data_IF_198076046054
#
_entry.id   IF_198076046054
#
_cell.length_a   1.000
_cell.length_b   1.000
_cell.length_c   1.000
_cell.angle_alpha   90.00
_cell.angle_beta   90.00
_cell.angle_gamma   90.00
#
_symmetry.space_group_name_H-M   'P 1'
#
loop_
_entity.id
_entity.type
_entity.pdbx_description
1 polymer ?
#
# COMPACT_ATOMS: atom_id res chain seq x y z
N UNK A 1 2.77 -15.02 -15.33
CA UNK A 1 3.23 -15.47 -14.07
C UNK A 1 5.04 -14.75 -13.90
N UNK A 2 4.91 -13.47 -13.60
CA UNK A 2 6.42 -12.65 -13.38
C UNK A 2 7.32 -13.68 -12.61
N UNK A 3 8.52 -14.21 -12.82
CA UNK A 3 9.29 -14.64 -11.68
C UNK A 3 10.11 -13.31 -10.87
N UNK A 4 10.87 -13.97 -10.12
CA UNK A 4 12.46 -13.06 -9.61
C UNK A 4 13.17 -12.81 -10.09
N UNK A 5 13.34 -11.70 -10.60
CA UNK A 5 14.68 -11.05 -11.22
C UNK A 5 14.17 -10.98 -12.63
N UNK A 6 13.16 -10.99 -13.28
CA UNK A 6 12.79 -10.33 -14.29
C UNK A 6 11.87 -9.01 -14.22
N UNK A 7 12.31 -8.15 -15.28
CA UNK A 7 12.13 -7.01 -15.25
C UNK A 7 11.10 -6.37 -15.37
N UNK A 8 10.26 -5.17 -14.62
CA UNK A 8 8.80 -4.90 -15.03
C UNK A 8 8.78 -3.46 -15.39
N UNK A 9 7.65 -2.65 -16.14
CA UNK A 9 7.94 -1.30 -16.18
C UNK A 9 7.27 -0.61 -15.15
N UNK A 10 8.21 0.32 -14.70
CA UNK A 10 8.28 1.26 -13.54
C UNK A 10 8.23 2.53 -13.63
N UNK A 11 7.95 3.04 -12.97
CA UNK A 11 7.92 5.00 -12.84
C UNK A 11 8.40 5.24 -11.72
N UNK A 12 8.75 5.90 -11.28
CA UNK A 12 9.66 6.78 -9.99
C UNK A 12 8.67 8.09 -9.90
N UNK A 13 8.45 8.03 -8.39
CA UNK A 13 7.36 9.06 -8.44
C UNK A 13 8.02 10.17 -8.03
N UNK A 14 9.69 10.54 -8.04
CA UNK A 14 10.11 12.00 -7.80
C UNK A 14 10.47 12.30 -8.96
N UNK A 15 11.20 11.31 -9.85
CA UNK A 15 11.95 11.99 -11.20
C UNK A 15 10.60 12.22 -12.09
N UNK A 16 9.87 11.37 -12.24
CA UNK A 16 8.63 10.75 -13.44
C UNK A 16 9.30 9.62 -14.25
N UNK A 17 10.84 9.63 -14.41
CA UNK A 17 11.55 8.60 -15.24
C UNK A 17 10.56 7.16 -14.78
N UNK A 18 10.66 6.69 -16.67
CA UNK A 18 10.07 5.13 -16.99
C UNK A 18 11.13 4.54 -17.26
N UNK A 19 10.87 3.03 -16.49
CA UNK A 19 12.35 2.03 -16.97
C UNK A 19 11.77 0.68 -16.53
N UNK A 20 12.43 -0.24 -16.54
CA UNK A 20 12.59 -1.52 -16.46
C UNK A 20 13.36 -1.48 -15.04
N UNK A 21 12.87 -1.93 -13.91
CA UNK A 21 13.20 -2.57 -12.36
C UNK A 21 12.96 -3.78 -12.34
N UNK A 22 13.82 -4.68 -11.70
CA UNK A 22 13.80 -6.01 -11.66
C UNK A 22 12.78 -6.51 -10.52
N UNK A 23 11.76 -7.60 -10.68
CA UNK A 23 10.92 -8.17 -9.32
C UNK A 23 12.12 -8.45 -8.78
N UNK A 24 12.08 -7.74 -7.13
CA UNK A 24 12.97 -8.60 -6.06
C UNK A 24 12.08 -9.93 -5.39
N UNK A 25 10.74 -9.22 -5.72
CA UNK A 25 10.05 -10.69 -4.23
C UNK A 25 8.37 -10.42 -4.53
N UNK A 26 7.79 -11.80 -4.79
CA UNK A 26 6.40 -11.78 -5.01
C UNK A 26 5.45 -12.42 -3.83
N UNK A 27 4.73 -11.87 -3.72
CA UNK A 27 3.76 -12.01 -2.80
C UNK A 27 2.60 -12.86 -3.06
N UNK A 28 1.80 -13.63 -2.68
CA UNK A 28 0.03 -13.90 -2.88
C UNK A 28 -0.63 -14.23 -1.64
N UNK A 29 -1.57 -13.28 -1.90
CA UNK A 29 -2.30 -13.74 -0.29
C UNK A 29 -3.74 -13.85 -0.90
N UNK A 30 -4.14 -14.71 0.05
CA UNK A 30 -6.06 -14.64 0.12
C UNK A 30 -6.68 -13.47 0.45
N UNK A 31 -7.42 -13.17 -0.04
CA UNK A 31 -8.47 -12.43 0.23
C UNK A 31 -10.18 -12.98 0.17
N UNK A 32 -11.17 -12.38 0.61
CA UNK A 32 -12.09 -13.01 0.94
C UNK A 32 -13.23 -12.50 0.03
N UNK A 33 -12.65 -10.77 -0.98
CA UNK A 33 -13.91 -10.06 -1.53
C UNK A 33 -12.52 -9.90 -3.09
N UNK A 34 -13.05 -9.32 -3.76
CA UNK A 34 -12.56 -9.08 -5.18
C UNK A 34 -13.00 -7.90 -5.74
N UNK A 35 -12.04 -7.02 -5.78
CA UNK A 35 -12.25 -5.41 -6.77
C UNK A 35 -12.38 -5.44 -8.15
N UNK A 36 -13.73 -5.61 -8.24
CA UNK A 36 -13.54 -5.11 -10.12
C UNK A 36 -13.71 -3.81 -9.91
N UNK A 37 -12.33 -3.29 -11.49
CA UNK A 37 -12.35 -1.97 -11.53
C UNK A 37 -11.96 -1.55 -13.39
N UNK A 38 -13.64 -0.99 -13.88
CA UNK A 38 -13.98 -1.37 -14.90
C UNK A 38 -12.92 0.15 -15.21
N UNK A 39 -11.99 0.15 -16.80
CA UNK A 39 -12.07 1.25 -17.21
C UNK A 39 -11.61 1.98 -18.19
N UNK A 40 -11.42 2.92 -19.09
CA UNK A 40 -12.21 3.05 -20.84
C UNK A 40 -10.93 4.13 -21.06
N UNK A 41 -9.99 3.93 -22.07
CA UNK A 41 -8.79 5.28 -22.59
C UNK A 41 -9.59 6.37 -23.62
N UNK A 42 -10.96 6.63 -23.17
CA UNK A 42 -11.84 7.39 -23.77
C UNK A 42 -12.01 7.29 -25.23
N UNK A 43 -11.76 6.56 -26.36
CA UNK A 43 -11.20 6.29 -27.84
C UNK A 43 -11.98 5.05 -28.03
N UNK A 44 -12.95 4.07 -26.99
CA UNK A 44 -13.82 2.82 -27.94
C UNK A 44 -13.09 1.67 -26.47
N UNK A 45 -12.18 2.09 -26.11
CA UNK A 45 -11.30 0.86 -25.56
C UNK A 45 -11.46 0.72 -24.11
N UNK A 46 -11.48 -0.59 -23.18
CA UNK A 46 -11.78 -1.11 -22.11
C UNK A 46 -11.10 -1.77 -21.51
N UNK A 47 -10.97 -1.95 -20.29
CA UNK A 47 -10.26 -3.20 -19.82
C UNK A 47 -10.82 -3.19 -18.28
N UNK A 48 -10.83 -3.94 -18.04
CA UNK A 48 -11.37 -4.50 -16.02
C UNK A 48 -9.73 -5.08 -15.37
N UNK A 49 -9.41 -4.27 -14.59
CA UNK A 49 -9.02 -5.03 -13.01
C UNK A 49 -8.96 -5.32 -12.55
N UNK A 50 -8.48 -6.33 -11.93
CA UNK A 50 -8.96 -7.38 -10.63
C UNK A 50 -8.04 -6.86 -9.43
N UNK A 51 -8.42 -6.64 -8.78
CA UNK A 51 -7.36 -6.24 -7.17
C UNK A 51 -8.09 -6.38 -5.57
N UNK A 52 -7.40 -6.39 -4.83
CA UNK A 52 -8.01 -6.62 -3.37
C UNK A 52 -8.55 -4.96 -3.15
N UNK A 53 -9.32 -4.96 -2.34
CA UNK A 53 -9.73 -3.45 -1.94
C UNK A 53 -8.17 -2.81 -1.30
N UNK A 54 -7.57 -2.80 -0.67
CA UNK A 54 -5.81 -1.59 -0.49
C UNK A 54 -5.16 -1.43 -1.29
N UNK A 55 -5.25 -2.05 -2.42
CA UNK A 55 -4.16 -2.02 -3.17
C UNK A 55 -4.38 -0.91 -3.93
N UNK A 56 -3.12 -0.20 -3.72
CA UNK A 56 -2.83 1.52 -4.35
C UNK A 56 -3.11 1.73 -6.00
N UNK A 57 -3.75 2.77 -6.44
CA UNK A 57 -3.37 3.14 -7.98
C UNK A 57 -3.47 4.51 -7.94
N UNK A 58 -2.68 4.91 -8.81
CA UNK A 58 -2.48 6.41 -9.27
C UNK A 58 -3.51 6.77 -9.73
N UNK A 59 -4.22 8.54 -8.92
CA UNK A 59 -5.02 8.89 -9.83
C UNK A 59 -5.37 10.15 -9.29
N UNK A 60 -5.63 10.73 -10.18
CA UNK A 60 -5.81 12.42 -9.91
C UNK A 60 -4.44 13.09 -9.03
N UNK A 61 -2.94 12.51 -9.58
CA UNK A 61 -2.15 13.24 -8.65
C UNK A 61 -1.71 12.77 -7.31
N UNK A 62 -2.53 11.35 -6.94
CA UNK A 62 -2.05 10.99 -5.41
C UNK A 62 -2.77 8.91 -5.72
N UNK A 63 -2.01 8.55 -4.70
CA UNK A 63 -1.86 7.43 -4.19
C UNK A 63 -3.69 6.79 -3.93
N UNK A 64 -4.80 5.95 -4.36
CA UNK A 64 -5.56 5.85 -3.69
C UNK A 64 -5.91 4.28 -4.07
N UNK A 65 -6.87 4.07 -2.86
CA UNK A 65 -7.06 2.54 -2.80
C UNK A 65 -7.82 1.48 -3.51
N UNK A 66 -8.03 1.07 -3.92
CA UNK A 66 -8.68 0.15 -4.66
C UNK A 66 -10.32 0.47 -4.98
N UNK A 67 -10.48 0.63 -3.33
CA UNK A 67 -11.92 0.44 -2.77
C UNK A 67 -12.72 1.54 -2.89
N UNK A 68 -11.53 3.15 -3.17
CA UNK A 68 -11.63 4.58 -2.28
C UNK A 68 -11.74 4.98 -4.24
N UNK A 69 -11.77 4.67 -5.51
CA UNK A 69 -11.89 4.82 -6.60
C UNK A 69 -13.67 5.31 -7.24
N UNK A 70 -14.16 6.00 -7.61
CA UNK A 70 -14.93 6.14 -7.83
C UNK A 70 -14.97 6.46 -9.49
N UNK A 71 -16.62 6.10 -10.35
CA UNK A 71 -17.07 6.94 -11.60
C UNK A 71 -16.07 8.37 -11.55
N UNK A 72 -14.92 8.31 -12.81
CA UNK A 72 -14.97 9.33 -13.22
C UNK A 72 -13.27 9.85 -12.54
N UNK A 73 -12.84 8.25 -11.74
CA UNK A 73 -11.35 9.12 -11.18
C UNK A 73 -10.28 8.45 -12.65
N UNK A 74 -9.27 9.33 -12.70
CA UNK A 74 -8.54 9.40 -14.02
C UNK A 74 -7.33 8.70 -13.32
N UNK A 75 -6.84 7.27 -13.70
CA UNK A 75 -5.67 6.28 -13.81
C UNK A 75 -4.74 7.03 -14.78
N UNK A 76 -3.59 7.11 -14.28
CA UNK A 76 -2.11 7.40 -15.32
C UNK A 76 -2.22 5.68 -15.69
N UNK A 77 -1.64 5.72 -16.87
CA UNK A 77 -1.33 4.90 -17.72
C UNK A 77 0.35 5.17 -18.40
N UNK A 78 0.84 3.92 -18.83
CA UNK A 78 2.09 3.57 -19.03
C UNK A 78 2.49 4.36 -20.40
N UNK A 79 1.77 5.18 -21.24
CA UNK A 79 2.37 6.05 -22.54
C UNK A 79 2.01 7.15 -21.99
N UNK A 80 1.62 7.58 -20.44
CA UNK A 80 1.15 9.13 -19.48
C UNK A 80 0.24 9.62 -20.18
N UNK A 81 -0.98 9.06 -20.93
CA UNK A 81 -2.38 9.32 -20.57
C UNK A 81 -2.93 9.03 -19.67
N UNK A 82 -4.08 9.09 -19.40
CA UNK A 82 -5.47 8.81 -18.26
C UNK A 82 -6.28 7.86 -19.35
N UNK A 83 -6.74 7.13 -17.73
CA UNK A 83 -7.81 6.08 -18.10
C UNK A 83 -8.66 6.49 -17.27
N UNK A 84 -9.99 6.33 -17.68
CA UNK A 84 -11.50 7.07 -17.04
C UNK A 84 -11.75 5.64 -15.74
N UNK A 85 -11.87 6.09 -14.96
CA UNK A 85 -12.67 4.75 -13.69
C UNK A 85 -14.39 4.71 -14.89
N UNK A 86 -15.16 3.90 -14.80
CA UNK A 86 -16.12 3.46 -15.43
C UNK A 86 -17.25 3.33 -13.92
N UNK A 87 -16.86 2.40 -13.40
CA UNK A 87 -17.14 1.58 -12.56
C UNK A 87 -16.35 0.80 -11.69
N UNK A 88 -16.69 0.73 -10.22
CA UNK A 88 -15.83 0.11 -8.70
C UNK A 88 -17.01 -1.26 -8.41
N UNK A 89 -16.53 -2.27 -8.63
CA UNK A 89 -17.64 -3.33 -7.87
C UNK A 89 -16.78 -4.49 -7.25
N UNK A 90 -17.32 -4.13 -5.38
CA UNK A 90 -16.98 -4.85 -4.79
C UNK A 90 -17.27 -5.97 -4.52
N UNK A 91 -17.24 -7.11 -4.65
CA UNK A 91 -17.91 -8.48 -4.92
C UNK A 91 -17.67 -9.87 -3.47
N UNK A 92 -18.34 -10.16 -2.67
CA UNK A 92 -17.87 -11.33 -2.06
C UNK A 92 -17.34 -12.49 -2.54
N UNK A 93 -16.27 -12.17 -3.69
CA UNK A 93 -15.80 -13.70 -4.08
C UNK A 93 -14.19 -13.84 -3.77
N UNK A 94 -13.84 -14.70 -3.24
CA UNK A 94 -12.42 -14.78 -3.26
C UNK A 94 -11.03 -14.73 -4.05
N UNK A 95 -10.32 -14.14 -3.73
CA UNK A 95 -9.10 -13.73 -4.66
C UNK A 95 -8.38 -13.47 -3.77
N UNK A 96 -7.44 -14.47 -4.76
CA UNK A 96 -5.53 -14.87 -4.61
C UNK A 96 -5.00 -13.70 -5.74
N UNK A 97 -5.00 -12.63 -5.02
CA UNK A 97 -3.93 -11.43 -5.51
C UNK A 97 -2.52 -11.56 -5.25
N UNK A 98 -1.86 -11.12 -6.43
CA UNK A 98 -0.28 -10.85 -6.18
C UNK A 98 0.23 -9.65 -6.27
N UNK A 99 1.08 -9.71 -5.47
CA UNK A 99 1.98 -8.67 -5.38
C UNK A 99 3.68 -8.46 -5.86
N UNK A 100 4.16 -7.42 -6.05
CA UNK A 100 5.25 -7.58 -6.23
C UNK A 100 6.01 -6.38 -5.84
N UNK A 101 7.17 -7.26 -5.56
CA UNK A 101 8.04 -6.09 -4.92
C UNK A 101 9.21 -5.74 -5.85
N UNK A 102 9.43 -4.30 -6.53
CA UNK A 102 10.12 -4.02 -7.68
C UNK A 102 11.11 -3.15 -7.05
N UNK A 103 12.18 -3.38 -7.20
CA UNK A 103 13.57 -2.42 -6.99
C UNK A 103 13.21 -0.98 -7.56
N UNK A 104 14.20 -0.33 -6.28
CA UNK A 104 14.04 1.12 -6.38
C UNK A 104 12.73 1.86 -6.43
N UNK A 105 11.78 2.40 -7.34
CA UNK A 105 10.72 2.77 -7.29
C UNK A 105 9.55 2.11 -6.53
N UNK A 106 9.74 0.89 -6.60
CA UNK A 106 8.11 0.07 -5.23
C UNK A 106 6.82 0.50 -7.01
N UNK A 107 6.54 1.13 -7.83
CA UNK A 107 5.79 0.92 -8.63
C UNK A 107 5.70 -0.29 -9.55
N UNK A 108 4.79 -0.36 -10.25
CA UNK A 108 4.82 -0.71 -11.92
C UNK A 108 3.57 -0.65 -12.41
N UNK A 109 3.22 -1.15 -13.39
CA UNK A 109 2.04 -0.77 -14.24
C UNK A 109 1.26 -2.34 -14.65
N UNK A 110 -0.32 -1.95 -14.12
CA UNK A 110 -1.07 -3.74 -14.86
C UNK A 110 -1.63 -3.24 -15.55
N UNK A 111 -2.18 -4.53 -16.65
CA UNK A 111 -2.95 -3.97 -17.43
C UNK A 111 -3.93 -6.02 -17.24
N UNK A 112 -5.26 -5.18 -17.58
CA UNK A 112 -6.58 -6.62 -17.83
C UNK A 112 -6.09 -7.57 -18.65
N UNK A 113 -6.79 -8.82 -18.35
CA UNK A 113 -6.16 -10.10 -19.34
C UNK A 113 -6.79 -9.46 -20.68
N UNK A 114 -6.48 -9.48 -21.75
CA UNK A 114 -6.34 -9.31 -22.82
C UNK A 114 -6.96 -7.86 -23.25
N UNK A 115 -6.69 -6.79 -22.44
CA UNK A 115 -6.74 -5.58 -23.11
C UNK A 115 -5.82 -5.10 -23.80
N UNK A 116 -6.58 -4.04 -24.69
CA UNK A 116 -6.41 -3.10 -25.80
C UNK A 116 -5.74 -2.27 -25.32
N UNK A 117 -6.02 -1.97 -24.12
CA UNK A 117 -6.06 -0.23 -23.27
C UNK A 117 -4.18 -0.63 -22.77
N UNK A 118 -3.95 0.54 -22.02
CA UNK A 118 -2.45 0.79 -21.50
C UNK A 118 -2.61 -0.07 -20.54
N UNK A 119 -1.11 -0.65 -19.89
CA UNK A 119 -1.18 -0.77 -18.21
C UNK A 119 -1.23 0.69 -17.47
N UNK A 120 -1.61 0.56 -16.51
CA UNK A 120 -1.91 1.37 -15.34
C UNK A 120 -1.34 1.47 -14.01
N UNK A 121 -0.63 2.87 -13.82
CA UNK A 121 -0.03 2.87 -12.70
C UNK A 121 -0.41 2.19 -10.99
N UNK A 122 0.52 1.08 -10.65
CA UNK A 122 -0.06 1.31 -9.15
C UNK A 122 1.63 0.79 -8.35
N UNK A 123 1.39 0.90 -6.89
CA UNK A 123 2.30 0.73 -6.59
C UNK A 123 2.11 -0.22 -5.59
N UNK A 124 3.66 -1.06 -5.41
CA UNK A 124 3.43 -2.54 -5.13
C UNK A 124 4.08 -2.66 -3.09
N UNK A 125 4.03 -1.14 -2.75
CA UNK A 125 3.42 -1.51 -1.26
C UNK A 125 2.05 -1.35 -0.79
N UNK A 126 1.43 -2.01 -0.40
CA UNK A 126 0.29 -1.47 0.64
C UNK A 126 0.18 -1.51 1.89
N UNK A 127 0.22 -0.72 2.58
CA UNK A 127 -0.01 1.25 2.10
C UNK A 127 1.21 1.84 1.72
N UNK A 128 1.26 2.74 1.02
CA UNK A 128 2.83 3.93 0.72
C UNK A 128 2.93 3.65 1.94
N UNK A 129 4.79 3.59 1.60
CA UNK A 129 5.32 3.70 2.90
C UNK A 129 4.99 4.96 3.54
N UNK A 130 4.52 5.47 4.73
CA UNK A 130 4.66 6.69 5.82
C UNK A 130 5.66 7.33 5.50
N UNK A 131 5.05 8.35 5.13
CA UNK A 131 6.62 9.43 5.18
C UNK A 131 6.82 9.65 6.73
N UNK A 132 8.18 9.70 7.04
CA UNK A 132 8.38 9.97 8.09
C UNK A 132 8.15 11.53 8.89
N UNK A 133 7.59 11.85 9.62
CA UNK A 133 7.70 13.00 10.15
C UNK A 133 9.01 13.75 10.82
N UNK A 134 9.44 15.15 10.72
CA UNK A 134 10.66 15.21 11.23
C UNK A 134 11.02 14.40 12.93
N UNK A 135 9.88 14.14 13.32
CA UNK A 135 10.37 13.08 14.81
C UNK A 135 10.50 11.99 14.39
N UNK A 136 9.75 11.36 13.66
CA UNK A 136 9.84 9.82 13.36
C UNK A 136 11.81 9.41 12.80
N UNK A 137 11.77 10.57 11.90
CA UNK A 137 12.92 10.57 11.29
C UNK A 137 14.21 10.98 12.26
N UNK A 138 14.20 11.62 13.71
CA UNK A 138 15.05 11.69 14.65
C UNK A 138 14.95 10.57 15.34
N UNK A 139 13.80 9.98 15.55
CA UNK A 139 13.96 8.56 15.98
C UNK A 139 14.19 7.57 15.54
N UNK A 140 14.24 7.74 14.02
CA UNK A 140 15.23 6.77 13.35
C UNK A 140 16.72 6.29 13.45
N UNK A 141 17.18 7.78 13.44
CA UNK A 141 18.61 7.99 13.49
C UNK A 141 18.85 7.37 14.92
N UNK A 142 18.32 7.79 16.20
CA UNK A 142 18.13 7.23 17.57
C UNK A 142 18.30 5.44 17.85
N UNK A 143 17.55 5.31 16.97
CA UNK A 143 17.03 3.64 16.96
C UNK A 143 18.30 3.05 15.81
N UNK A 144 19.03 4.05 15.77
CA UNK A 144 20.77 2.90 15.31
C UNK A 144 21.87 2.55 16.55
N UNK A 145 21.47 3.23 17.13
CA UNK A 145 22.25 2.89 18.71
C UNK A 145 21.40 2.33 20.09
N UNK A 146 19.96 2.08 19.43
CA UNK A 146 19.05 1.74 20.66
C UNK A 146 18.16 0.51 20.11
N UNK A 147 18.39 -0.33 20.33
CA UNK A 147 17.65 -1.86 20.23
C UNK A 147 16.24 -1.37 20.20
N UNK A 148 15.74 -1.19 21.74
CA UNK A 148 14.36 -1.12 21.87
C UNK A 148 13.23 0.32 20.93
N UNK A 149 14.23 0.69 20.15
CA UNK A 149 13.51 1.46 18.84
C UNK A 149 13.51 0.85 17.54
N UNK A 150 14.30 0.09 17.47
CA UNK A 150 14.56 -0.89 16.14
C UNK A 150 13.68 -2.19 16.18
N UNK A 151 12.43 -1.43 15.39
CA UNK A 151 10.97 -2.78 14.94
C UNK A 151 11.61 -3.45 13.51
N UNK A 152 12.34 -3.41 12.90
CA UNK A 152 13.38 -3.93 11.63
C UNK A 152 12.37 -3.17 10.59
N UNK A 153 11.57 -4.08 9.50
CA UNK A 153 10.87 -3.27 8.97
C UNK A 153 9.54 -3.52 9.73
N UNK A 154 9.27 -1.75 9.30
CA UNK A 154 7.99 -1.00 9.82
C UNK A 154 7.02 -1.54 9.56
N UNK A 155 7.19 -1.57 7.72
CA UNK A 155 5.88 -1.88 6.76
C UNK A 155 5.87 -3.22 7.16
N UNK A 156 6.12 -4.40 7.15
CA UNK A 156 5.90 -5.53 7.64
C UNK A 156 4.92 -5.54 9.06
N UNK A 157 5.47 -4.53 10.16
CA UNK A 157 4.17 -4.30 11.32
C UNK A 157 2.77 -3.57 11.15
N UNK A 158 2.88 -2.65 10.25
CA UNK A 158 1.75 -1.90 9.06
C UNK A 158 0.85 -3.08 8.68
N UNK A 159 1.20 -4.03 7.99
CA UNK A 159 0.41 -4.70 7.27
C UNK A 159 0.37 -6.08 7.99
N UNK A 160 0.79 -6.85 8.66
CA UNK A 160 0.47 -7.55 9.31
C UNK A 160 0.60 -7.72 10.80
N UNK A 161 0.11 -6.52 11.67
CA UNK A 161 0.13 -5.95 12.69
C UNK A 161 -1.70 -5.75 12.97
N UNK A 162 -1.68 -6.38 14.72
CA UNK A 162 -2.82 -6.28 14.49
C UNK A 162 -3.22 -4.23 14.72
N UNK A 163 -4.31 -3.85 14.06
CA UNK A 163 -4.60 -2.39 14.63
C UNK A 163 -5.38 -1.67 15.64
N UNK A 164 -4.99 -0.52 15.97
CA UNK A 164 -5.64 -0.23 17.25
C UNK A 164 -6.04 1.47 16.99
N UNK A 165 -6.39 1.97 17.62
CA UNK A 165 -6.57 3.46 17.01
C UNK A 165 -6.38 3.80 18.95
N UNK A 166 -4.95 5.07 18.71
CA UNK A 166 -4.44 5.38 20.06
C UNK A 166 -5.71 6.84 20.78
N UNK A 167 -6.52 6.51 21.34
CA UNK A 167 -7.60 6.85 22.11
C UNK A 167 -6.87 8.79 22.51
N UNK A 168 -6.05 8.95 22.67
CA UNK A 168 -5.48 10.31 23.06
C UNK A 168 -5.06 11.44 21.83
N UNK A 169 -4.70 10.67 20.80
CA UNK A 169 -4.47 11.51 19.74
C UNK A 169 -4.45 10.85 18.44
N UNK A 170 -5.41 9.92 18.16
CA UNK A 170 -6.31 9.77 16.89
C UNK A 170 -5.30 8.77 16.52
N UNK A 171 -4.17 8.43 16.29
CA UNK A 171 -3.06 8.10 15.49
C UNK A 171 -3.51 6.35 15.46
N UNK A 172 -3.38 5.73 14.61
CA UNK A 172 -3.10 4.21 13.75
C UNK A 172 -1.61 3.19 15.30
N UNK A 173 -2.38 2.56 15.88
CA UNK A 173 -1.02 2.00 16.37
C UNK A 173 -1.47 0.44 15.62
N UNK A 174 -0.12 -0.09 15.48
CA UNK A 174 -0.06 -1.51 14.95
C UNK A 174 0.89 -2.11 15.65
N UNK A 175 0.48 -3.09 15.82
CA UNK A 175 1.25 -4.25 16.90
C UNK A 175 1.40 -5.65 16.17
N UNK A 176 2.44 -6.13 16.59
CA UNK A 176 2.64 -7.54 15.77
C UNK A 176 4.46 -8.10 16.46
N UNK A 177 3.89 -8.87 17.09
CA UNK A 177 4.57 -9.14 18.58
C UNK A 177 4.69 -8.46 19.58
N UNK A 178 6.09 -8.18 19.69
CA UNK A 178 6.69 -7.09 20.24
C UNK A 178 6.98 -5.82 20.06
N UNK A 179 6.46 -5.33 18.57
CA UNK A 179 6.88 -4.68 17.91
C UNK A 179 6.09 -3.63 17.64
N UNK A 180 6.34 -2.05 17.59
CA UNK A 180 5.14 -1.12 17.52
C UNK A 180 4.85 0.39 16.52
N UNK A 181 4.85 0.33 15.57
CA UNK A 181 4.66 1.45 14.86
C UNK A 181 2.87 2.02 14.81
N UNK A 182 3.31 3.67 15.09
CA UNK A 182 2.19 4.02 14.75
C UNK A 182 2.28 5.19 14.35
N UNK A 183 1.14 5.69 12.99
CA UNK A 183 0.88 6.36 12.27
C UNK A 183 -0.31 7.52 12.43
N UNK A 184 -0.15 8.78 11.86
CA UNK A 184 -0.83 9.36 12.16
C UNK A 184 -2.59 9.24 10.75
N UNK A 185 -3.58 9.74 10.93
CA UNK A 185 -4.48 9.48 10.35
C UNK A 185 -4.58 9.17 9.10
N UNK A 186 -3.69 10.13 8.61
CA UNK A 186 -3.15 10.76 6.93
C UNK A 186 -1.84 9.39 6.77
N UNK A 187 -1.54 8.68 7.50
CA UNK A 187 -0.37 7.15 7.40
C UNK A 187 1.31 8.02 7.55
N UNK A 188 1.18 9.15 7.84
CA UNK A 188 2.57 9.45 8.47
C UNK A 188 3.28 8.65 9.67
N UNK A 189 4.37 8.36 9.19
CA UNK A 189 5.19 7.37 11.02
C UNK A 189 5.55 8.18 11.81
N UNK A 190 4.60 8.23 12.88
CA UNK A 190 5.05 9.01 14.38
C UNK A 190 6.24 8.55 14.78
N UNK A 191 5.95 7.09 15.12
CA UNK A 191 7.49 6.65 15.72
C UNK A 191 7.26 4.86 16.05
N UNK A 192 7.98 4.10 16.53
CA UNK A 192 8.10 2.91 16.50
C UNK A 192 9.04 2.42 17.43
N UNK A 193 8.64 1.31 17.83
CA UNK A 193 9.36 1.25 19.80
C UNK A 193 8.89 -0.54 19.39
N UNK A 194 9.86 -0.92 20.49
CA UNK A 194 9.54 -2.39 21.20
C UNK A 194 8.34 -2.21 22.45
N UNK A 195 7.75 -3.10 22.17
CA UNK A 195 6.59 -3.04 23.61
C UNK A 195 6.22 -4.44 24.19
N UNK A 196 6.24 -5.26 25.12
CA UNK A 196 5.55 -6.24 25.87
C UNK A 196 4.11 -6.85 25.50
N UNK A 197 4.08 -7.31 25.44
CA UNK A 197 2.37 -7.80 25.45
C UNK A 197 1.97 -7.65 26.21
N UNK A 198 2.20 -8.02 27.81
CA UNK A 198 1.73 -7.19 29.11
C UNK A 198 1.41 -5.55 28.96
N UNK A 199 2.45 -4.83 28.54
CA UNK A 199 1.94 -3.92 28.75
C UNK A 199 1.41 -3.11 27.48
N UNK A 200 1.40 -3.80 26.33
CA UNK A 200 -0.19 -4.01 24.91
C UNK A 200 -1.65 -4.09 25.56
N UNK A 201 -1.57 -4.69 26.03
CA UNK A 201 -2.98 -5.66 26.90
C UNK A 201 -3.36 -4.45 28.07
N UNK A 202 -2.32 -4.14 28.51
CA UNK A 202 -2.72 -2.66 29.35
C UNK A 202 -3.23 -1.79 29.05
N UNK A 203 -2.40 -1.26 27.73
CA UNK A 203 -3.16 -0.10 27.19
C UNK A 203 -4.39 -0.32 26.19
N UNK A 204 -4.53 -1.84 26.30
CA UNK A 204 -6.34 -1.93 25.59
C UNK A 204 -6.84 -1.99 26.77
N UNK A 205 -7.04 -2.63 27.44
CA UNK A 205 -7.51 -3.10 28.86
C UNK A 205 -8.62 -1.12 29.25
N UNK A 206 -6.93 -0.18 29.43
CA UNK A 206 -7.22 0.81 30.59
C UNK A 206 -7.97 2.01 28.84
N UNK A 207 -8.30 1.17 28.12
CA UNK A 207 -8.75 1.89 26.85
C UNK A 207 -7.75 2.98 25.91
N UNK A 208 -6.54 2.87 26.39
CA UNK A 208 -6.08 4.08 25.81
C UNK A 208 -5.69 3.42 24.11
N UNK A 209 -5.93 1.76 23.82
CA UNK A 209 -5.59 1.69 22.31
C UNK A 209 -6.84 0.79 22.18
N UNK A 210 -7.67 1.56 21.57
CA UNK A 210 -9.06 0.82 21.41
C UNK A 210 -9.00 -0.23 19.80
N UNK A 211 -9.18 -1.41 19.55
CA UNK A 211 -9.20 -2.49 19.06
C UNK A 211 -10.23 -1.92 17.54
N UNK A 212 -9.78 -2.16 16.68
CA UNK A 212 -10.34 -1.60 14.83
C UNK A 212 -10.71 -3.45 14.14
#
# INVERSE_FOLDING_TARGET
RIPAGEGVLSKDEASGETGYKPVTARYGNPYQETVYIKVSDGIGNSQTLISNRIHPFYSDGKWIKAEDLKAGSRLFAENGAEQTVQSVTVKPEPLKAYNLTVADWHTYFVKGSQAETEGVWVHNDCPPKPKPTNHAQQRKEEAKNDSHRSVGDSNRVVREGKQYLDSDTGNHVYVKGDKVVILTPDGRQVTQFKNSKANTSKRVKNGKWTPK
#
